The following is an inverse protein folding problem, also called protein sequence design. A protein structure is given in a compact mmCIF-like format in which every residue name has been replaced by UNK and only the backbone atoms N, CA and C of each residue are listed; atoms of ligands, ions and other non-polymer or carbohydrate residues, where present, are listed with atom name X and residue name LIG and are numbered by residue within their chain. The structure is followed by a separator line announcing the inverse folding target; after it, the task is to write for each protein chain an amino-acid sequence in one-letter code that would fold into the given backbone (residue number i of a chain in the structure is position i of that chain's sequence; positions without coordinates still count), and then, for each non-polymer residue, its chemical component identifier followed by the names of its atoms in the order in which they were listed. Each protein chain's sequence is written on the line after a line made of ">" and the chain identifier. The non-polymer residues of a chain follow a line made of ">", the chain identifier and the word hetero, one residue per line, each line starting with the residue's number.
data_IF_007193288013
#
_entry.id   IF_007193288013
#
_cell.length_a   1.000
_cell.length_b   1.000
_cell.length_c   1.000
_cell.angle_alpha   90.00
_cell.angle_beta   90.00
_cell.angle_gamma   90.00
#
_symmetry.space_group_name_H-M   'P 1'
#
loop_
_entity.id
_entity.type
_entity.pdbx_description
1 polymer ?
#
# COMPACT_ATOMS: atom_id res chain seq x y z
N UNK A 1 3.84 -22.43 10.67
CA UNK A 1 3.27 -21.61 9.68
C UNK A 1 3.24 -23.05 8.28
N UNK A 2 4.13 -22.84 8.01
CA UNK A 2 4.53 -23.60 6.64
C UNK A 2 5.24 -25.34 6.91
N UNK A 3 5.03 -25.54 8.47
CA UNK A 3 5.07 -26.55 8.53
C UNK A 3 3.37 -27.37 8.43
N UNK A 4 2.53 -27.03 8.82
CA UNK A 4 1.20 -27.45 8.38
C UNK A 4 0.51 -26.91 7.47
N UNK A 5 0.92 -25.91 6.66
CA UNK A 5 0.65 -25.23 5.65
C UNK A 5 1.96 -25.16 4.25
N UNK A 6 2.26 -26.36 3.78
CA UNK A 6 3.58 -26.28 3.19
C UNK A 6 3.39 -25.17 1.70
N UNK A 7 2.28 -25.16 1.33
CA UNK A 7 1.76 -24.21 -0.42
C UNK A 7 1.26 -22.59 0.12
N UNK A 8 1.69 -22.58 1.58
CA UNK A 8 0.57 -21.13 1.92
C UNK A 8 1.86 -20.13 1.36
N UNK A 9 2.69 -20.00 0.36
CA UNK A 9 3.49 -19.19 -0.36
C UNK A 9 2.99 -18.97 -1.66
N UNK A 10 2.53 -19.79 -2.23
CA UNK A 10 1.89 -20.76 -3.68
C UNK A 10 0.46 -20.44 -3.61
N UNK A 11 -0.14 -20.99 -2.72
CA UNK A 11 -1.76 -20.93 -2.40
C UNK A 11 -2.68 -20.80 -1.85
N UNK A 12 -3.78 -19.48 -2.10
CA UNK A 12 -4.42 -19.05 -0.83
C UNK A 12 -4.95 -20.36 0.00
N UNK A 13 -4.60 -19.65 1.33
CA UNK A 13 -5.23 -20.34 2.78
C UNK A 13 -7.07 -20.61 2.41
N UNK A 14 -7.60 -19.33 1.97
CA UNK A 14 -8.87 -19.60 1.87
C UNK A 14 -9.42 -19.63 0.32
N UNK A 15 -9.64 -20.81 -0.10
CA UNK A 15 -9.70 -21.00 -1.50
C UNK A 15 -10.95 -20.75 -2.30
N UNK A 16 -11.58 -19.94 -1.89
CA UNK A 16 -12.76 -18.84 -2.03
C UNK A 16 -11.65 -17.94 -2.84
N UNK A 17 -10.59 -17.28 -2.65
CA UNK A 17 -9.59 -16.41 -3.42
C UNK A 17 -9.10 -16.68 -4.79
N UNK A 18 -9.15 -17.62 -4.76
CA UNK A 18 -8.82 -18.07 -6.10
C UNK A 18 -9.38 -17.73 -7.60
N UNK A 19 -10.59 -17.32 -7.37
CA UNK A 19 -11.30 -16.51 -7.82
C UNK A 19 -11.39 -15.49 -7.80
N UNK A 20 -10.90 -14.77 -6.95
CA UNK A 20 -10.97 -13.27 -6.64
C UNK A 20 -10.26 -12.35 -7.96
N UNK A 21 -11.47 -11.56 -8.62
CA UNK A 21 -11.15 -10.76 -9.84
C UNK A 21 -9.97 -9.58 -9.88
N UNK A 22 -8.88 -10.14 -9.81
CA UNK A 22 -7.88 -9.65 -9.54
C UNK A 22 -7.72 -8.36 -10.96
N UNK A 23 -6.73 -6.99 -10.35
CA UNK A 23 -6.74 -6.57 -12.00
C UNK A 23 -5.17 -6.92 -12.08
N UNK A 24 -4.91 -7.13 -13.23
CA UNK A 24 -3.08 -7.24 -13.41
C UNK A 24 -2.43 -6.12 -14.05
N UNK A 25 -2.63 -5.10 -13.83
CA UNK A 25 -2.20 -3.77 -13.92
C UNK A 25 -1.07 -3.70 -13.85
N UNK A 26 0.42 -3.56 -14.78
CA UNK A 26 1.49 -3.41 -14.55
C UNK A 26 1.94 -2.20 -14.33
N UNK A 27 1.18 -1.58 -14.88
CA UNK A 27 1.32 0.66 -14.84
C UNK A 27 1.04 0.57 -13.46
N UNK A 28 0.21 0.46 -12.69
CA UNK A 28 -0.12 0.63 -11.17
C UNK A 28 0.76 0.17 -10.84
N UNK A 29 1.49 -1.54 -11.12
CA UNK A 29 2.17 -2.03 -9.74
C UNK A 29 3.69 -1.07 -10.15
N UNK A 30 4.06 -0.90 -11.31
CA UNK A 30 5.35 -0.19 -11.27
C UNK A 30 5.25 1.25 -10.74
N UNK A 31 3.95 1.94 -11.03
CA UNK A 31 4.36 2.86 -9.49
C UNK A 31 3.91 2.59 -8.35
N UNK A 32 3.50 1.90 -7.65
CA UNK A 32 3.66 1.32 -6.51
C UNK A 32 5.11 1.02 -5.91
N UNK A 33 5.85 0.24 -6.64
CA UNK A 33 7.05 -0.14 -6.96
C UNK A 33 8.14 1.15 -6.18
N UNK A 34 7.42 2.08 -7.33
CA UNK A 34 8.39 3.75 -7.59
C UNK A 34 8.00 4.38 -5.92
N UNK A 35 7.14 3.91 -5.56
CA UNK A 35 6.87 5.03 -4.82
C UNK A 35 6.21 6.47 -5.59
N UNK A 36 5.34 5.94 -6.34
CA UNK A 36 5.26 7.47 -7.40
C UNK A 36 3.38 7.19 -7.32
N UNK A 37 2.88 6.72 -6.10
CA UNK A 37 1.44 6.42 -6.12
C UNK A 37 0.26 7.61 -6.62
N UNK A 38 0.96 9.01 -5.91
CA UNK A 38 0.12 10.13 -5.27
C UNK A 38 -0.22 10.16 -3.66
N UNK A 39 -0.14 8.92 -2.95
CA UNK A 39 -0.28 8.83 -1.91
C UNK A 39 0.83 8.64 -0.62
N UNK A 40 1.46 10.00 -0.10
CA UNK A 40 2.50 9.89 0.86
C UNK A 40 3.25 8.95 1.49
N UNK A 41 2.13 8.01 2.43
CA UNK A 41 2.62 7.34 3.19
C UNK A 41 2.97 6.23 2.61
N UNK A 42 2.17 5.83 1.08
CA UNK A 42 2.71 4.47 0.41
C UNK A 42 3.58 4.96 -0.17
N UNK A 43 3.86 5.89 -0.13
CA UNK A 43 5.21 6.48 -1.61
C UNK A 43 6.40 6.56 -0.15
N UNK A 44 6.43 7.38 0.77
CA UNK A 44 7.68 6.71 1.77
C UNK A 44 7.89 5.95 2.38
N UNK A 45 7.05 4.66 2.62
CA UNK A 45 7.33 3.29 2.49
C UNK A 45 7.47 2.75 1.40
N UNK A 46 8.00 2.73 0.01
CA UNK A 46 7.89 2.41 -0.82
C UNK A 46 9.69 2.52 -1.39
N UNK A 47 10.07 4.45 -1.11
CA UNK A 47 10.94 4.69 -1.04
C UNK A 47 12.05 4.53 -0.12
N UNK A 48 11.42 3.99 1.15
CA UNK A 48 12.09 3.55 2.42
C UNK A 48 12.84 1.68 2.11
N UNK A 49 11.57 0.93 1.22
CA UNK A 49 11.77 -0.04 1.56
C UNK A 49 13.46 -0.18 0.57
N UNK A 50 13.28 0.73 -0.80
CA UNK A 50 14.16 0.03 -1.94
C UNK A 50 15.62 1.07 -1.39
N UNK A 51 15.67 2.01 -1.03
CA UNK A 51 16.58 2.92 0.31
C UNK A 51 17.34 2.24 1.04
N UNK A 52 16.35 1.22 1.88
CA UNK A 52 17.14 0.62 3.19
C UNK A 52 16.97 -1.04 3.24
N UNK A 53 16.41 -1.80 2.43
CA UNK A 53 15.48 -2.85 2.61
C UNK A 53 15.04 -3.45 3.69
N UNK A 54 14.42 -1.96 4.05
CA UNK A 54 13.66 -2.38 5.67
C UNK A 54 12.38 -1.54 5.16
N UNK A 55 11.38 -2.03 6.23
CA UNK A 55 10.15 -1.00 6.38
C UNK A 55 9.42 -1.79 7.62
N UNK A 56 9.08 -0.19 8.35
CA UNK A 56 8.22 -1.32 9.57
C UNK A 56 6.91 -1.92 9.29
N UNK A 57 6.34 -2.99 10.24
CA UNK A 57 5.32 -3.58 10.25
C UNK A 57 3.81 -3.54 10.03
N UNK A 58 4.16 -1.63 10.71
CA UNK A 58 2.88 -0.97 10.05
C UNK A 58 2.73 -0.42 8.52
N UNK A 59 3.44 0.08 7.89
CA UNK A 59 3.91 0.62 6.79
C UNK A 59 4.06 -0.56 5.91
N UNK A 60 4.15 -1.39 5.93
CA UNK A 60 4.29 -2.95 5.42
C UNK A 60 2.80 -3.23 5.12
N UNK A 61 2.08 -3.32 6.16
CA UNK A 61 0.51 -3.27 5.99
C UNK A 61 -0.23 -2.47 4.99
N UNK A 62 -0.03 -0.89 5.03
CA UNK A 62 -0.26 0.08 4.76
C UNK A 62 -0.19 -0.08 3.15
N UNK A 63 1.02 -0.12 2.51
CA UNK A 63 1.51 -0.10 1.51
C UNK A 63 0.56 -1.23 0.80
N UNK A 64 0.66 -2.72 1.39
CA UNK A 64 0.35 -4.12 1.30
C UNK A 64 -1.00 -4.22 0.66
N UNK A 65 -1.90 -3.33 1.83
CA UNK A 65 -3.23 -2.94 1.50
C UNK A 65 -3.76 -2.21 0.34
N UNK A 66 -3.10 -1.18 -0.14
CA UNK A 66 -3.14 -0.18 -0.93
C UNK A 66 -2.97 -1.08 -2.47
N UNK A 67 -2.18 -2.17 -2.46
CA UNK A 67 -1.31 -2.94 -3.68
C UNK A 67 -2.91 -3.37 -3.59
N UNK A 68 -3.55 -4.70 -2.62
CA UNK A 68 -4.38 -5.64 -3.60
C UNK A 68 -5.62 -4.94 -2.90
N UNK A 69 -5.93 -4.01 -2.16
CA UNK A 69 -7.64 -3.48 -2.20
C UNK A 69 -7.68 -2.01 -2.92
N UNK A 70 -7.02 -1.28 -2.82
CA UNK A 70 -6.82 -0.12 -3.73
C UNK A 70 -6.61 -0.49 -5.35
N UNK A 71 -5.69 -1.01 -5.77
CA UNK A 71 -5.34 -1.34 -6.81
C UNK A 71 -5.48 -2.70 -7.58
N UNK A 72 -6.14 -3.32 -6.80
CA UNK A 72 -6.84 -4.84 -7.08
C UNK A 72 -5.64 -6.10 -7.94
N UNK A 73 -4.28 -5.30 -7.39
CA UNK A 73 -3.20 -6.51 -7.89
C UNK A 73 -3.11 -7.71 -7.43
N UNK A 74 -2.85 -8.55 -7.65
CA UNK A 74 -2.86 -10.00 -7.18
C UNK A 74 -1.42 -10.08 -5.97
N UNK A 75 -1.92 -10.08 -4.45
CA UNK A 75 -0.61 -10.36 -3.25
C UNK A 75 0.60 -10.99 -3.82
N UNK A 76 0.51 -12.09 -4.73
CA UNK A 76 2.10 -12.67 -5.22
C UNK A 76 2.96 -11.13 -5.72
N UNK A 77 2.25 -10.70 -6.32
CA UNK A 77 3.50 -9.67 -7.25
C UNK A 77 3.97 -8.62 -5.71
N UNK A 78 3.42 -8.77 -5.24
CA UNK A 78 3.21 -7.29 -3.53
C UNK A 78 4.72 -8.41 -2.77
N UNK A 79 4.06 -9.69 -2.74
CA UNK A 79 4.88 -10.91 -1.94
C UNK A 79 6.54 -10.91 -2.78
N UNK A 80 6.49 -11.04 -3.64
CA UNK A 80 7.99 -11.38 -4.41
C UNK A 80 9.02 -10.11 -4.90
N UNK A 81 7.99 -9.01 -4.62
CA UNK A 81 8.80 -7.55 -4.82
C UNK A 81 9.70 -7.44 -3.46
N UNK A 82 8.33 -7.63 -2.45
CA UNK A 82 9.17 -7.53 -0.98
C UNK A 82 10.13 -8.47 -0.55
N UNK A 83 10.08 -9.91 -0.88
CA UNK A 83 11.14 -10.73 -1.14
C UNK A 83 12.65 -10.39 -1.31
N UNK A 84 12.51 -9.54 -2.91
CA UNK A 84 13.41 -9.33 -3.65
C UNK A 84 14.24 -7.85 -2.77
N UNK A 85 13.57 -7.01 -1.74
CA UNK A 85 14.16 -5.92 -1.43
C UNK A 85 14.24 -5.89 -0.12
N UNK A 86 13.82 -7.06 0.68
CA UNK A 86 13.78 -7.13 2.16
C UNK A 86 14.71 -7.54 2.74
N UNK A 87 15.76 -7.17 3.41
CA UNK A 87 16.78 -7.92 4.15
C UNK A 87 16.67 -8.75 4.88
N UNK A 88 15.40 -8.71 5.72
CA UNK A 88 14.92 -9.25 6.82
C UNK A 88 13.55 -10.40 6.10
N UNK A 89 13.60 -10.60 5.35
CA UNK A 89 12.91 -11.71 3.96
C UNK A 89 12.77 -12.60 4.84
N UNK A 90 11.65 -13.38 5.09
CA UNK A 90 11.21 -14.97 5.69
C UNK A 90 10.29 -15.20 4.96
N UNK A 91 9.69 -16.26 4.27
CA UNK A 91 8.70 -16.92 3.58
C UNK A 91 7.56 -17.35 3.99
N UNK A 92 7.51 -17.40 5.45
CA UNK A 92 6.96 -17.83 6.50
C UNK A 92 5.86 -16.37 6.42
N UNK A 93 6.48 -15.30 7.33
CA UNK A 93 6.51 -14.24 7.34
C UNK A 93 5.77 -13.14 6.18
N UNK A 94 6.68 -13.67 5.30
CA UNK A 94 6.00 -12.87 4.01
C UNK A 94 4.32 -13.24 3.40
N UNK A 95 4.82 -14.39 3.00
CA UNK A 95 3.65 -15.00 2.59
C UNK A 95 2.14 -14.85 3.68
N UNK A 96 2.41 -15.30 4.74
CA UNK A 96 1.07 -15.04 5.90
C UNK A 96 1.07 -13.70 5.83
N UNK A 97 2.18 -12.78 6.00
CA UNK A 97 1.90 -11.22 6.42
C UNK A 97 0.74 -10.53 4.85
N UNK A 98 1.44 -11.30 3.81
CA UNK A 98 0.15 -10.47 2.23
C UNK A 98 -0.77 -11.09 2.13
N UNK A 99 -1.14 -12.85 2.71
CA UNK A 99 -2.68 -13.30 2.90
C UNK A 99 -3.30 -12.85 3.87
N UNK A 100 -2.75 -12.39 4.99
CA UNK A 100 -3.35 -11.76 5.82
C UNK A 100 -3.65 -10.16 5.48
N UNK A 101 -3.06 -9.27 4.55
CA UNK A 101 -3.46 -8.37 4.22
C UNK A 101 -4.94 -8.22 2.92
N UNK A 102 -4.22 -9.50 2.22
CA UNK A 102 -5.33 -9.96 1.28
C UNK A 102 -6.44 -10.24 1.73
N UNK A 103 -6.51 -10.97 2.99
CA UNK A 103 -8.30 -11.74 3.05
C UNK A 103 -8.01 -13.10 3.37
N UNK A 104 -7.05 -13.44 2.42
CA UNK A 104 -7.19 -15.33 2.16
C UNK A 104 -6.16 -16.00 3.24
N UNK A 105 -5.55 -15.37 4.23
CA UNK A 105 -5.11 -15.82 5.59
C UNK A 105 -5.65 -16.39 6.58
N UNK A 106 -5.01 -17.19 7.17
CA UNK A 106 -6.10 -17.96 8.81
C UNK A 106 -6.43 -16.91 9.46
N UNK A 107 -5.59 -15.77 9.81
CA UNK A 107 -6.26 -15.07 11.15
C UNK A 107 -7.07 -13.29 10.17
N UNK A 108 -7.80 -13.63 8.75
CA UNK A 108 -7.62 -12.54 8.21
C UNK A 108 -9.14 -12.14 8.79
N UNK A 109 -9.57 -10.89 9.68
CA UNK A 109 -10.25 -10.30 9.89
C UNK A 109 -11.62 -11.18 9.35
N UNK A 110 -12.56 -10.91 10.47
CA UNK A 110 -14.08 -11.46 9.76
C UNK A 110 -14.72 -11.27 8.52
N UNK A 111 -14.52 -9.89 8.29
CA UNK A 111 -14.65 -8.85 7.01
C UNK A 111 -13.50 -8.58 6.16
N UNK A 112 -13.62 -8.11 5.13
CA UNK A 112 -12.74 -7.44 4.26
C UNK A 112 -11.96 -6.11 4.50
N UNK A 113 -11.08 -5.83 4.97
CA UNK A 113 -10.85 -4.48 6.03
C UNK A 113 -9.86 -3.80 4.91
N UNK A 114 -10.18 -2.66 4.16
CA UNK A 114 -9.42 -1.99 3.70
C UNK A 114 -8.96 -0.57 4.22
N UNK A 115 -7.69 0.12 4.46
CA UNK A 115 -6.81 1.03 5.14
C UNK A 115 -6.94 1.70 3.84
N UNK A 116 -7.43 3.28 4.56
CA UNK A 116 -7.24 4.42 4.09
C UNK A 116 -6.03 4.70 3.99
N UNK A 117 -4.83 5.22 2.76
CA UNK A 117 -3.34 5.80 3.41
C UNK A 117 -3.69 7.37 4.13
N UNK A 118 -4.42 7.96 3.49
CA UNK A 118 -4.62 9.53 4.20
C UNK A 118 -4.84 9.01 6.00
N UNK A 119 -5.84 8.20 6.24
CA UNK A 119 -6.43 8.57 7.49
C UNK A 119 -5.29 7.28 8.49
N UNK A 120 -4.39 6.82 8.14
CA UNK A 120 -3.43 5.77 8.02
C UNK A 120 -2.44 6.71 8.76
N UNK A 121 -1.73 7.30 7.69
CA UNK A 121 -0.61 8.95 7.51
C UNK A 121 -0.94 9.92 8.94
N UNK A 122 -1.62 10.34 8.80
CA UNK A 122 -2.74 11.34 9.88
C UNK A 122 -2.59 10.51 11.02
N UNK A 123 -2.71 9.31 11.77
CA UNK A 123 -2.72 8.72 12.43
C UNK A 123 -1.70 8.10 13.31
N UNK A 124 -0.33 7.33 12.14
CA UNK A 124 0.73 7.01 12.42
C UNK A 124 2.00 7.63 12.21
N UNK A 125 1.97 8.77 11.38
CA UNK A 125 2.84 9.84 11.23
C UNK A 125 2.52 11.00 11.38
N UNK A 126 1.97 11.43 12.37
CA UNK A 126 1.28 12.74 12.62
C UNK A 126 1.78 13.90 12.86
N UNK A 127 3.20 13.55 13.05
CA UNK A 127 4.05 14.96 12.65
C UNK A 127 4.86 14.97 11.37
N UNK A 128 4.43 14.01 10.96
CA UNK A 128 5.01 13.72 9.25
C UNK A 128 6.41 13.61 9.57
N UNK A 129 7.31 13.40 10.52
CA UNK A 129 8.67 13.26 10.48
C UNK A 129 8.79 11.95 9.52
N UNK A 130 8.24 11.16 9.76
CA UNK A 130 8.80 9.62 8.48
C UNK A 130 8.41 10.41 7.25
N UNK A 131 7.31 10.62 6.69
CA UNK A 131 6.91 10.94 5.49
C UNK A 131 7.91 12.29 5.06
N UNK A 132 8.03 12.59 5.55
CA UNK A 132 8.61 13.78 5.00
C UNK A 132 10.54 13.70 4.73
N UNK A 133 11.01 12.49 5.74
CA UNK A 133 11.90 11.63 5.61
C UNK A 133 12.23 11.50 3.94
N UNK A 134 11.15 10.36 3.87
CA UNK A 134 11.48 9.83 2.61
C UNK A 134 10.70 10.22 1.22
N UNK A 135 10.15 11.73 1.62
CA UNK A 135 9.86 12.46 0.36
C UNK A 135 10.06 13.76 0.86
N UNK A 136 11.73 13.85 0.42
CA UNK A 136 12.11 14.62 0.68
C UNK A 136 11.48 16.36 0.08
N UNK A 137 11.01 16.31 -1.14
CA UNK A 137 9.94 16.96 -1.92
C UNK A 137 8.39 17.87 -1.34
N UNK A 138 8.09 17.09 -0.23
CA UNK A 138 6.78 17.20 0.57
C UNK A 138 7.38 17.89 1.60
N UNK A 139 8.68 18.18 2.20
CA UNK A 139 9.36 18.70 3.65
C UNK A 139 8.29 20.20 4.17
N UNK A 140 8.46 21.06 3.01
CA UNK A 140 7.52 22.07 3.46
C UNK A 140 6.08 22.31 3.50
N UNK A 141 5.31 20.98 3.33
CA UNK A 141 3.71 20.86 3.23
C UNK A 141 3.57 21.05 4.31
N UNK A 142 2.78 21.92 4.73
CA UNK A 142 1.60 21.52 6.27
C UNK A 142 1.30 20.18 6.62
N UNK A 143 1.23 19.31 7.77
CA UNK A 143 0.83 18.51 8.17
C UNK A 143 -0.95 18.26 7.83
N UNK A 144 -1.54 19.64 7.94
CA UNK A 144 -2.81 19.15 7.78
C UNK A 144 -3.20 18.71 5.89
N UNK A 145 -1.92 19.16 5.29
CA UNK A 145 -2.29 18.24 3.82
C UNK A 145 -1.22 17.72 3.61
N UNK A 146 -0.10 17.09 4.31
CA UNK A 146 0.76 16.30 4.02
C UNK A 146 0.63 15.19 3.33
N UNK A 147 -0.79 14.30 3.44
CA UNK A 147 -1.39 12.65 3.03
C UNK A 147 -2.14 13.15 2.04
N UNK A 148 -2.51 14.62 1.69
CA UNK A 148 -3.71 14.57 0.67
C UNK A 148 -3.29 15.91 -0.35
N UNK A 149 -1.80 15.88 -0.80
CA UNK A 149 -1.53 16.86 -1.01
C UNK A 149 -1.85 17.75 -1.84
N UNK A 150 -3.18 17.19 -2.86
CA UNK A 150 -4.04 17.23 -4.07
C UNK A 150 -5.09 18.13 -3.11
N UNK A 151 -5.47 18.05 -2.71
CA UNK A 151 -6.33 18.78 -1.42
C UNK A 151 -6.15 20.12 -0.95
N UNK A 152 -4.95 20.46 -0.86
CA UNK A 152 -3.87 21.96 -0.51
C UNK A 152 -4.50 23.02 -1.46
N UNK A 153 -4.79 24.06 -0.65
CA UNK A 153 -4.96 25.05 -1.55
C UNK A 153 -3.85 25.69 -2.42
N UNK A 154 -4.36 26.25 -3.57
CA UNK A 154 -2.62 26.65 -4.44
C UNK A 154 -1.88 27.57 -3.99
N UNK A 155 -2.12 28.58 -3.09
CA UNK A 155 -1.43 29.48 -2.02
C UNK A 155 -0.62 28.80 -1.02
N UNK A 156 -0.77 27.38 -0.59
CA UNK A 156 -0.10 26.81 0.38
C UNK A 156 0.70 25.51 -0.38
N UNK A 157 0.41 25.26 -1.54
CA UNK A 157 1.16 24.72 -2.89
C UNK A 157 2.61 25.60 -3.77
N UNK A 158 2.22 26.44 -3.49
CA UNK A 158 3.21 27.95 -3.50
C UNK A 158 4.19 27.80 -2.74
N UNK A 159 3.50 27.84 -1.69
CA UNK A 159 4.59 28.21 -0.06
C UNK A 159 5.51 26.96 0.03
N UNK A 160 5.03 25.87 0.05
CA UNK A 160 5.59 24.75 -0.06
C UNK A 160 6.79 24.23 -1.05
N UNK A 161 6.49 25.28 -2.25
CA UNK A 161 7.26 24.90 -3.57
C UNK A 161 7.04 23.40 -4.37
N UNK A 162 5.65 23.17 -4.54
CA UNK A 162 4.93 22.16 -5.04
C UNK A 162 4.62 22.21 -6.34
N UNK A 163 4.69 21.82 -7.24
CA UNK A 163 4.12 21.15 -8.26
C UNK A 163 3.41 20.33 -8.23
N UNK A 164 1.88 20.14 -8.35
CA UNK A 164 1.48 18.34 -8.40
C UNK A 164 1.60 17.98 -10.02
N UNK A 165 2.06 16.51 -9.92
CA UNK A 165 2.09 16.18 -11.23
C UNK A 165 3.15 16.99 -12.01
N UNK A 166 4.63 16.95 -11.48
CA UNK A 166 5.58 17.46 -11.67
C UNK A 166 6.89 17.01 -10.54
N UNK A 167 6.82 17.63 -9.35
CA UNK A 167 7.34 17.79 -8.32
C UNK A 167 7.21 16.42 -7.31
N UNK A 168 5.64 16.37 -7.50
CA UNK A 168 4.99 14.87 -6.49
C UNK A 168 3.89 14.81 -7.58
N UNK A 169 3.46 13.13 -7.80
CA UNK A 169 2.46 12.85 -8.60
C UNK A 169 0.71 13.07 -7.96
N UNK A 170 0.06 13.15 -8.51
CA UNK A 170 -1.11 13.00 -8.25
C UNK A 170 -1.93 11.69 -8.12
N UNK A 171 -2.70 11.48 -7.38
CA UNK A 171 -3.44 9.69 -7.09
C UNK A 171 -3.40 9.17 -8.14
N UNK A 172 -3.10 7.58 -8.06
CA UNK A 172 -3.16 7.16 -9.45
C UNK A 172 -4.56 6.13 -9.29
N UNK A 173 -5.39 6.55 -8.38
CA UNK A 173 -6.18 5.56 -7.79
C UNK A 173 -7.41 6.55 -6.89
N UNK A 174 -8.92 6.32 -7.30
CA UNK A 174 -9.90 7.23 -6.14
C UNK A 174 -9.96 6.52 -4.98
N UNK A 175 -9.59 6.93 -3.87
CA UNK A 175 -10.10 6.54 -2.54
C UNK A 175 -11.16 5.52 -2.18
N UNK A 176 -12.28 6.69 -2.67
CA UNK A 176 -14.05 6.04 -2.58
C UNK A 176 -14.11 4.83 -3.52
N UNK A 177 -14.20 5.14 -4.66
CA UNK A 177 -14.13 5.00 -5.90
C UNK A 177 -13.55 3.05 -5.83
N UNK A 178 -12.58 3.13 -5.50
CA UNK A 178 -11.29 1.95 -5.82
C UNK A 178 -11.93 0.86 -4.40
N UNK A 179 -12.30 2.00 -3.19
CA UNK A 179 -13.00 0.92 -2.27
C UNK A 179 -14.02 0.19 -2.46
N UNK A 180 -15.19 0.92 -3.53
CA UNK A 180 -16.10 0.07 -3.98
C UNK A 180 -16.19 -0.70 -4.90
N UNK A 181 -14.80 -0.66 -6.01
CA UNK A 181 -14.69 -1.54 -6.66
C UNK A 181 -13.88 -3.10 -5.73
N UNK A 182 -13.48 -2.73 -4.70
CA UNK A 182 -12.40 -3.77 -3.73
C UNK A 182 -13.70 -4.88 -3.19
N UNK A 183 -14.66 -3.76 -2.41
CA UNK A 183 -16.09 -4.58 -1.95
C UNK A 183 -16.78 -4.97 -2.45
N UNK A 184 -16.86 -5.02 -4.28
CA UNK A 184 -18.24 -5.54 -4.94
C UNK A 184 -16.94 -6.47 -5.56
N UNK A 185 -15.94 -6.59 -5.27
CA UNK A 185 -15.58 -7.53 -5.96
C UNK A 185 -15.10 -9.11 -5.08
N UNK A 186 -15.00 -8.29 -3.74
CA UNK A 186 -15.35 -9.50 -2.53
C UNK A 186 -16.56 -10.22 -2.35
N UNK A 187 -17.59 -9.69 -2.72
CA UNK A 187 -18.62 -9.87 -2.93
C UNK A 187 -18.77 -11.13 -3.78
N UNK A 188 -18.43 -11.03 -5.04
CA UNK A 188 -18.78 -11.85 -6.02
C UNK A 188 -17.88 -13.74 -5.63
N UNK A 189 -17.27 -13.28 -4.18
CA UNK A 189 -16.40 -14.30 -3.55
C UNK A 189 -17.02 -15.29 -2.37
N UNK A 190 -18.14 -14.69 -1.75
CA UNK A 190 -18.69 -14.79 -0.39
C UNK A 190 -19.36 -16.26 -0.90
#
# INVERSE_FOLDING_TARGET
>A
MLYHFPNLPVENLQAKFNTFPWVNDNYLLNKWKKGETGYPIVDAGMKELYATGYMHNRVRMIVASFLVKNMLVHWHKGENYFWDCLFDADIANNSAGWQWVAGSGADAAPYFRIFNPITQGKKFDEDGSYTKKYLPELKNMPNEYLFSPWEAPEDILKKAKINLGKDYPYPIVDIKTSREKALAAYEKIK
#
